data_IF_165076606662
#
_entry.id   IF_165076606662
#
_cell.length_a   1.000
_cell.length_b   1.000
_cell.length_c   1.000
_cell.angle_alpha   90.00
_cell.angle_beta   90.00
_cell.angle_gamma   90.00
#
_symmetry.space_group_name_H-M   'P 1'
#
loop_
_entity.id
_entity.type
_entity.pdbx_description
1 polymer ?
#
# COMPACT_ATOMS: atom_id res chain seq x y z
N UNK A 1 0.51 -20.31 19.63
CA UNK A 1 -0.52 -21.34 18.46
C UNK A 1 -1.50 -20.70 18.02
N UNK A 2 -2.94 -19.61 18.67
CA UNK A 2 -3.67 -18.28 18.15
C UNK A 2 -3.22 -17.78 16.91
N UNK A 3 -1.98 -16.97 16.86
CA UNK A 3 -1.58 -16.28 15.90
C UNK A 3 -1.85 -16.96 14.49
N UNK A 4 -0.86 -18.09 14.22
CA UNK A 4 -1.32 -18.94 13.32
C UNK A 4 -2.73 -19.17 12.70
N UNK A 5 -3.50 -19.46 13.41
CA UNK A 5 -4.65 -20.22 12.99
C UNK A 5 -5.44 -19.02 12.63
N UNK A 6 -5.15 -17.40 13.54
CA UNK A 6 -5.95 -15.98 12.79
C UNK A 6 -4.93 -15.84 11.46
N UNK A 7 -3.92 -15.87 10.93
CA UNK A 7 -3.02 -15.60 9.89
C UNK A 7 -3.72 -16.87 9.36
N UNK A 8 -4.01 -17.77 9.32
CA UNK A 8 -4.62 -18.80 8.00
C UNK A 8 -5.94 -18.91 7.89
N UNK A 9 -6.91 -18.06 8.94
CA UNK A 9 -7.89 -17.84 8.71
C UNK A 9 -8.22 -16.35 7.95
N UNK A 10 -7.52 -15.34 8.38
CA UNK A 10 -7.96 -14.40 7.69
C UNK A 10 -7.01 -14.58 5.97
N UNK A 11 -5.82 -15.36 5.91
CA UNK A 11 -5.49 -15.60 4.65
C UNK A 11 -6.16 -16.99 3.51
N UNK A 12 -7.31 -17.38 4.47
CA UNK A 12 -8.22 -17.97 3.84
C UNK A 12 -9.03 -17.46 3.13
N UNK A 13 -10.00 -16.23 4.15
CA UNK A 13 -10.61 -15.49 3.57
C UNK A 13 -10.19 -14.36 2.60
N UNK A 14 -9.15 -13.74 2.93
CA UNK A 14 -8.37 -13.20 1.40
C UNK A 14 -8.38 -14.12 0.36
N UNK A 15 -7.72 -15.25 0.34
CA UNK A 15 -7.68 -15.98 -1.21
C UNK A 15 -9.07 -16.31 -1.53
N UNK A 16 -10.00 -16.49 -1.11
CA UNK A 16 -11.50 -16.61 -1.64
C UNK A 16 -12.10 -15.16 -1.99
N UNK A 17 -11.88 -14.18 -1.50
CA UNK A 17 -12.00 -12.68 -2.13
C UNK A 17 -11.50 -12.65 -4.13
N UNK A 18 -9.86 -13.19 -3.83
CA UNK A 18 -9.15 -12.52 -4.59
C UNK A 18 -9.64 -13.14 -5.83
N UNK A 19 -10.03 -14.19 -5.40
CA UNK A 19 -11.01 -15.60 -7.10
C UNK A 19 -12.17 -14.67 -7.86
N UNK A 20 -12.95 -13.95 -6.61
CA UNK A 20 -14.39 -13.46 -6.95
C UNK A 20 -14.28 -12.18 -7.66
N UNK A 21 -13.35 -11.22 -7.14
CA UNK A 21 -13.45 -9.99 -7.07
C UNK A 21 -11.85 -8.61 -6.90
N UNK A 22 -10.72 -8.84 -7.76
CA UNK A 22 -10.00 -8.26 -7.83
C UNK A 22 -10.17 -7.11 -6.99
N UNK A 23 -10.41 -6.08 -7.63
CA UNK A 23 -10.88 -4.63 -7.01
C UNK A 23 -11.26 -4.91 -5.77
N UNK A 24 -12.25 -5.44 -5.59
CA UNK A 24 -12.58 -5.65 -4.04
C UNK A 24 -11.36 -6.35 -3.33
N UNK A 25 -10.95 -6.93 -3.27
CA UNK A 25 -9.61 -7.37 -2.78
C UNK A 25 -8.70 -6.65 -2.17
N UNK A 26 -8.06 -5.51 -3.14
CA UNK A 26 -7.06 -4.97 -3.13
C UNK A 26 -8.02 -3.73 -2.03
N UNK A 27 -9.06 -3.28 -2.29
CA UNK A 27 -9.83 -2.61 -0.90
C UNK A 27 -10.05 -2.84 0.18
N UNK A 28 -10.22 -4.19 0.53
CA UNK A 28 -10.22 -4.62 1.52
C UNK A 28 -9.02 -5.28 1.95
N UNK A 29 -7.85 -5.41 1.38
CA UNK A 29 -6.58 -5.41 2.17
C UNK A 29 -5.89 -3.84 2.45
N UNK A 30 -6.09 -3.13 1.74
CA UNK A 30 -5.80 -1.36 2.22
C UNK A 30 -6.75 -1.09 3.21
N UNK A 31 -7.83 -1.49 3.57
CA UNK A 31 -8.64 -1.40 4.62
C UNK A 31 -8.25 -1.93 5.86
N UNK A 32 -7.90 -3.41 5.65
CA UNK A 32 -7.19 -4.30 7.00
C UNK A 32 -5.66 -3.36 7.24
N UNK A 33 -4.93 -2.85 6.34
CA UNK A 33 -3.61 -2.58 6.28
C UNK A 33 -4.26 -1.26 7.25
N UNK A 34 -4.97 0.26 6.75
CA UNK A 34 -5.39 1.13 7.27
C UNK A 34 -5.66 0.90 8.75
N UNK A 35 -6.65 -0.09 9.12
CA UNK A 35 -7.51 -0.06 10.42
C UNK A 35 -6.30 -0.33 11.75
N UNK A 36 -5.46 0.57 12.49
CA UNK A 36 -4.84 0.51 13.19
C UNK A 36 -4.89 -0.56 14.78
N UNK A 37 -6.50 -0.85 14.08
CA UNK A 37 -7.33 -1.75 15.82
C UNK A 37 -7.23 -2.82 15.02
N UNK A 38 -6.63 -3.33 13.79
CA UNK A 38 -6.41 -4.78 13.47
C UNK A 38 -5.10 -4.90 13.68
N UNK A 39 -4.92 -6.58 14.58
CA UNK A 39 -3.80 -7.21 15.03
C UNK A 39 -2.68 -6.62 14.26
N UNK A 40 -1.26 -6.51 14.33
CA UNK A 40 -0.47 -5.86 13.94
C UNK A 40 -0.20 -6.97 13.19
N UNK A 41 0.00 -8.43 13.03
CA UNK A 41 0.14 -9.39 12.20
C UNK A 41 -0.84 -9.37 11.13
N UNK A 42 -2.07 -8.97 11.12
CA UNK A 42 -2.99 -8.96 10.00
C UNK A 42 -2.71 -7.32 9.04
N UNK A 43 -2.05 -6.51 9.70
CA UNK A 43 -1.59 -5.45 9.01
C UNK A 43 -0.56 -5.60 8.62
N UNK A 44 0.77 -6.01 8.88
CA UNK A 44 1.78 -7.04 8.34
C UNK A 44 1.85 -7.82 6.98
N UNK A 45 0.70 -8.56 7.23
CA UNK A 45 -0.12 -9.48 6.14
C UNK A 45 -0.64 -8.94 5.49
N UNK A 46 -1.52 -8.60 5.32
CA UNK A 46 -2.29 -7.25 4.42
C UNK A 46 -1.51 -6.43 3.61
N UNK A 47 -0.48 -5.84 4.20
CA UNK A 47 0.15 -5.20 3.17
C UNK A 47 1.35 -5.88 2.66
N UNK A 48 1.80 -7.16 2.94
CA UNK A 48 2.92 -8.06 2.02
C UNK A 48 1.84 -8.02 0.76
N UNK A 49 0.79 -8.70 1.05
CA UNK A 49 -0.39 -8.97 -0.14
C UNK A 49 -0.61 -8.08 -0.77
N UNK A 50 -0.83 -6.90 -0.71
CA UNK A 50 -1.32 -5.84 -1.69
C UNK A 50 0.39 -5.26 -2.37
N UNK A 51 1.03 -5.19 -1.97
CA UNK A 51 2.35 -5.20 -2.24
C UNK A 51 2.56 -6.00 -3.79
N UNK A 52 2.33 -7.42 -3.25
CA UNK A 52 2.62 -8.19 -4.21
C UNK A 52 1.46 -8.30 -5.52
N UNK A 53 0.42 -7.65 -5.41
CA UNK A 53 -0.45 -7.58 -6.48
C UNK A 53 -0.14 -5.89 -7.34
N UNK A 54 0.41 -5.35 -6.39
CA UNK A 54 0.91 -4.19 -7.01
C UNK A 54 2.26 -3.90 -7.43
N UNK A 55 3.32 -4.76 -7.20
CA UNK A 55 4.81 -4.91 -7.87
C UNK A 55 5.17 -6.31 -7.97
N UNK A 56 6.00 -6.23 -8.68
CA UNK A 56 6.56 -7.59 -8.87
C UNK A 56 8.36 -7.62 -9.24
N UNK A 57 9.26 -8.04 -8.68
CA UNK A 57 10.78 -7.91 -9.07
C UNK A 57 11.16 -8.11 -10.37
N UNK A 58 9.84 -9.07 -11.73
CA UNK A 58 10.21 -9.47 -12.73
C UNK A 58 9.62 -8.17 -13.20
N UNK A 59 10.43 -7.24 -14.40
CA UNK A 59 10.00 -6.24 -15.19
C UNK A 59 8.65 -6.34 -15.58
N UNK A 60 8.59 -7.79 -16.58
CA UNK A 60 7.47 -7.89 -17.24
C UNK A 60 6.12 -7.51 -16.68
N UNK A 61 6.44 -8.48 -15.57
CA UNK A 61 5.11 -8.67 -14.57
C UNK A 61 4.92 -7.26 -13.91
N UNK A 62 5.78 -6.66 -13.50
CA UNK A 62 5.64 -5.33 -13.05
C UNK A 62 4.83 -4.21 -13.70
N UNK A 63 5.03 -4.47 -15.34
CA UNK A 63 4.55 -3.33 -16.02
C UNK A 63 3.29 -3.99 -16.72
N UNK A 64 2.61 -5.47 -16.51
CA UNK A 64 1.82 -6.36 -16.25
C UNK A 64 0.38 -5.64 -15.05
N UNK A 65 1.44 -5.81 -13.85
CA UNK A 65 0.29 -4.79 -12.74
C UNK A 65 -0.12 -3.71 -12.67
N UNK A 66 1.11 -2.65 -12.93
CA UNK A 66 0.87 -1.54 -13.53
C UNK A 66 -0.20 -1.36 -14.37
N UNK A 67 -0.18 -1.86 -15.53
CA UNK A 67 -1.71 -1.90 -16.47
C UNK A 67 -3.08 -2.28 -15.94
N UNK A 68 -2.96 -3.54 -14.66
CA UNK A 68 -4.25 -4.15 -14.34
C UNK A 68 -4.12 -3.23 -13.17
N UNK A 69 -3.35 -2.34 -12.31
CA UNK A 69 -3.62 -1.20 -11.53
C UNK A 69 -4.69 0.17 -12.46
N UNK A 70 -4.22 0.35 -13.18
CA UNK A 70 -4.60 1.26 -14.27
C UNK A 70 -6.13 1.09 -14.62
N UNK A 71 -6.28 -0.13 -14.74
CA UNK A 71 -7.56 -0.45 -15.14
C UNK A 71 -8.66 -0.44 -13.98
N UNK A 72 -8.09 -1.21 -12.97
CA UNK A 72 -8.88 -0.38 -12.06
C UNK A 72 -10.05 0.53 -12.12
N UNK A 73 -11.55 0.83 -11.16
CA UNK A 73 -12.18 1.77 -10.86
C UNK A 73 -11.30 2.78 -10.36
N UNK A 74 -11.52 3.91 -10.81
CA UNK A 74 -11.11 5.09 -9.97
C UNK A 74 -11.55 5.23 -8.86
N UNK A 75 -12.74 4.76 -8.45
CA UNK A 75 -13.15 4.82 -6.80
C UNK A 75 -12.46 4.00 -6.38
N UNK A 76 -11.75 2.33 -6.33
CA UNK A 76 -11.21 1.52 -5.94
C UNK A 76 -9.87 2.23 -5.51
N UNK A 77 -9.04 2.17 -7.01
CA UNK A 77 -7.79 3.43 -6.58
C UNK A 77 -7.39 4.40 -6.06
N UNK A 78 -8.53 5.59 -5.92
CA UNK A 78 -8.72 6.66 -4.90
C UNK A 78 -8.89 5.79 -2.95
N UNK A 79 -9.67 5.07 -3.02
CA UNK A 79 -9.96 4.25 -1.68
C UNK A 79 -8.30 4.09 -1.36
N UNK A 80 -8.39 3.21 -2.00
CA UNK A 80 -6.73 2.48 -1.79
C UNK A 80 -5.48 3.27 -1.76
N UNK A 81 -5.70 4.25 -2.41
CA UNK A 81 -4.44 5.76 -1.97
C UNK A 81 -4.92 6.40 -1.09
N UNK A 82 -6.01 6.49 -0.92
CA UNK A 82 -6.02 7.39 0.97
C UNK A 82 -6.10 6.43 1.90
N UNK A 83 -5.91 5.56 1.91
CA UNK A 83 -5.84 4.25 2.95
C UNK A 83 -4.14 4.14 3.33
N UNK A 84 -3.63 4.20 2.21
CA UNK A 84 -2.21 3.54 2.35
C UNK A 84 -1.29 5.23 2.27
N UNK A 85 -1.78 5.58 2.31
CA UNK A 85 -1.29 7.46 2.51
C UNK A 85 -1.98 7.73 4.23
N UNK A 86 -2.99 7.41 4.88
CA UNK A 86 -3.56 7.61 6.32
C UNK A 86 -2.74 6.51 6.50
N UNK A 87 -2.52 5.65 6.33
CA UNK A 87 -1.35 3.86 7.35
C UNK A 87 0.09 4.68 7.58
N UNK A 88 0.60 5.84 6.87
CA UNK A 88 2.10 6.42 7.12
C UNK A 88 2.01 6.71 8.42
N UNK A 89 2.77 6.91 9.30
CA UNK A 89 2.98 6.78 11.25
C UNK A 89 2.13 6.21 12.04
N UNK A 90 1.60 5.06 11.33
CA UNK A 90 0.46 4.23 12.24
C UNK A 90 1.17 2.83 12.24
N UNK A 91 2.61 2.21 11.35
CA UNK A 91 2.90 0.94 11.31
C UNK A 91 3.89 0.92 12.55
N UNK A 92 4.06 0.14 13.06
CA UNK A 92 5.38 -0.16 13.76
C UNK A 92 6.47 -1.58 13.33
N UNK A 93 5.67 -1.80 12.09
CA UNK A 93 6.38 -3.01 11.47
C UNK A 93 7.81 -2.00 10.71
N UNK A 94 8.80 -2.59 10.49
CA UNK A 94 9.85 -1.80 9.41
C UNK A 94 10.68 -3.16 8.66
N UNK A 95 10.56 -2.55 7.13
CA UNK A 95 10.30 -1.46 6.57
C UNK A 95 8.72 -1.33 6.70
N UNK A 96 8.49 -0.08 6.31
CA UNK A 96 7.26 0.10 6.22
C UNK A 96 6.08 -0.59 5.22
N UNK A 97 5.04 -1.25 5.23
CA UNK A 97 4.95 -1.82 4.24
C UNK A 97 3.50 -0.56 3.71
N UNK A 98 2.95 0.38 4.20
CA UNK A 98 2.61 1.29 3.18
C UNK A 98 3.38 2.05 2.52
N UNK A 99 4.44 2.40 2.78
CA UNK A 99 5.57 2.90 2.27
C UNK A 99 5.87 2.67 0.91
N UNK A 100 6.22 1.06 0.60
CA UNK A 100 6.25 -0.06 -0.35
C UNK A 100 5.28 0.20 -1.37
N UNK A 101 4.01 0.01 -0.47
CA UNK A 101 2.58 0.10 -1.46
C UNK A 101 2.20 1.51 -2.48
N UNK A 102 2.72 2.79 -1.78
CA UNK A 102 2.86 3.86 -2.44
C UNK A 102 3.85 3.82 -3.03
N UNK A 103 5.05 3.53 -2.90
CA UNK A 103 5.80 3.32 -4.52
C UNK A 103 5.71 2.78 -5.90
N UNK A 104 4.88 1.56 -5.21
CA UNK A 104 4.32 0.49 -6.59
C UNK A 104 3.49 1.61 -7.01
N UNK A 105 2.54 2.09 -6.51
CA UNK A 105 1.13 2.55 -7.27
C UNK A 105 1.91 3.63 -7.94
N UNK A 106 3.12 4.70 -7.46
CA UNK A 106 3.61 5.69 -7.54
C UNK A 106 4.09 5.68 -9.21
N UNK A 107 4.72 4.30 -9.37
CA UNK A 107 5.55 4.63 -10.38
C UNK A 107 3.98 3.67 -11.89
N UNK A 108 3.10 3.73 -11.06
CA UNK A 108 2.12 3.50 -12.44
C UNK A 108 1.32 4.88 -12.41
N UNK A 109 0.79 5.50 -11.21
CA UNK A 109 0.03 6.93 -11.59
C UNK A 109 1.03 8.00 -11.82
N UNK A 110 2.33 8.27 -11.44
CA UNK A 110 2.81 9.18 -11.87
C UNK A 110 3.09 9.57 -13.49
N UNK A 111 3.41 8.61 -13.80
CA UNK A 111 3.74 8.72 -15.73
C UNK A 111 1.91 8.47 -16.01
N UNK A 112 1.32 8.42 -15.84
CA UNK A 112 -0.43 8.54 -16.13
C UNK A 112 -0.56 9.79 -15.60
N UNK A 113 0.09 10.73 -15.03
CA UNK A 113 -0.28 11.87 -13.94
C UNK A 113 -1.99 11.61 -13.42
N UNK A 114 -2.47 10.60 -12.67
CA UNK A 114 -3.27 9.99 -12.16
C UNK A 114 -2.94 10.31 -10.63
N UNK A 115 -2.00 10.81 -10.28
CA UNK A 115 -1.82 11.23 -8.36
C UNK A 115 -0.92 12.22 -8.32
N UNK A 116 -1.17 12.89 -9.19
CA UNK A 116 -0.27 14.59 -8.77
C UNK A 116 -0.26 15.09 -7.41
N UNK A 117 -0.80 14.88 -6.49
CA UNK A 117 -0.97 15.45 -4.97
C UNK A 117 0.28 14.42 -4.19
N UNK A 118 1.29 13.58 -4.95
CA UNK A 118 1.64 12.59 -4.02
C UNK A 118 2.85 13.54 -3.14
N UNK A 119 3.26 13.62 -4.13
CA UNK A 119 4.53 14.46 -3.68
C UNK A 119 5.01 15.51 -2.33
N UNK A 120 3.38 16.46 -2.95
CA UNK A 120 3.45 17.84 -1.99
C UNK A 120 2.51 16.92 -0.52
N UNK A 121 2.08 15.98 -0.48
CA UNK A 121 1.32 15.44 0.55
C UNK A 121 2.27 14.79 1.48
N UNK A 122 3.30 13.71 0.55
CA UNK A 122 4.70 13.16 1.44
C UNK A 122 5.69 14.37 1.73
N UNK A 123 5.53 15.27 1.42
CA UNK A 123 6.86 16.51 1.70
C UNK A 123 6.06 17.25 2.82
N UNK A 124 4.62 17.68 2.65
CA UNK A 124 3.64 17.95 3.91
C UNK A 124 3.82 16.82 4.88
N UNK A 125 3.91 15.89 4.87
CA UNK A 125 4.08 14.94 5.97
C UNK A 125 5.61 15.06 6.76
N UNK A 126 6.46 15.68 5.80
CA UNK A 126 7.75 15.48 6.74
C UNK A 126 8.11 16.63 7.54
N UNK A 127 7.37 18.23 6.63
CA UNK A 127 7.74 19.24 7.30
C UNK A 127 6.82 19.86 8.35
N UNK A 128 5.72 19.43 8.15
CA UNK A 128 4.70 19.69 9.41
C UNK A 128 5.12 19.55 10.47
N UNK A 129 4.81 20.77 11.50
CA UNK A 129 5.43 20.88 12.77
C UNK A 129 4.64 19.73 13.72
N UNK A 130 3.18 19.67 13.12
CA UNK A 130 2.69 18.89 14.08
C UNK A 130 2.60 16.59 13.56
N UNK A 131 3.51 16.78 13.06
CA UNK A 131 3.85 15.19 12.60
C UNK A 131 4.79 14.32 13.36
N UNK A 132 4.53 13.37 13.89
CA UNK A 132 5.02 12.39 14.38
C UNK A 132 6.44 12.10 14.10
N UNK A 133 7.54 11.21 14.46
CA UNK A 133 8.87 10.81 14.28
C UNK A 133 8.24 9.96 12.91
N UNK A 134 7.73 8.86 13.81
CA UNK A 134 7.16 7.80 12.67
C UNK A 134 6.79 8.25 11.20
N UNK A 135 5.72 8.99 11.36
CA UNK A 135 4.87 9.27 9.73
C UNK A 135 5.70 10.29 9.28
N UNK A 136 7.46 11.34 9.68
CA UNK A 136 8.06 11.77 8.80
C UNK A 136 9.08 10.86 8.57
N UNK A 137 9.65 9.88 8.80
CA UNK A 137 10.36 8.35 8.75
C UNK A 137 9.89 7.68 7.80
N UNK A 138 8.21 7.34 7.65
CA UNK A 138 7.94 6.36 7.14
C UNK A 138 7.36 7.28 5.58
N UNK A 139 7.75 8.77 5.41
CA UNK A 139 7.22 9.66 4.47
C UNK A 139 8.27 9.31 4.01
N UNK A 140 9.65 9.84 4.33
CA UNK A 140 10.87 9.64 3.62
C UNK A 140 11.02 8.48 3.27
N UNK A 141 11.22 7.34 3.76
CA UNK A 141 11.50 6.19 3.24
C UNK A 141 10.49 5.73 1.70
N UNK A 142 9.26 6.13 1.58
CA UNK A 142 8.20 6.52 0.95
C UNK A 142 8.88 7.53 -0.13
N UNK A 143 9.45 8.89 -0.14
CA UNK A 143 10.59 9.19 -1.32
C UNK A 143 11.23 8.43 -1.96
N UNK A 144 12.24 7.84 -1.08
CA UNK A 144 13.29 7.12 -1.06
C UNK A 144 13.31 5.78 -2.35
N UNK A 145 11.88 5.31 -1.63
CA UNK A 145 11.35 3.74 -2.74
C UNK A 145 10.84 4.88 -4.17
N UNK A 146 10.17 5.38 -4.01
CA UNK A 146 9.52 6.23 -5.39
C UNK A 146 10.96 6.83 -6.41
N UNK A 147 12.07 7.33 -5.83
CA UNK A 147 13.00 7.98 -6.38
C UNK A 147 13.99 6.67 -6.69
N UNK A 148 13.72 5.55 -6.09
CA UNK A 148 14.51 4.36 -6.59
C UNK A 148 14.21 3.45 -7.37
N UNK A 149 12.77 3.43 -7.38
CA UNK A 149 11.87 2.40 -8.61
C UNK A 149 11.33 3.16 -9.85
N UNK A 150 11.44 4.63 -9.79
CA UNK A 150 11.41 5.69 -11.30
C UNK A 150 12.49 5.36 -11.76
N UNK A 151 12.64 5.04 -12.84
CA UNK A 151 13.62 5.11 -13.83
C UNK A 151 14.40 6.67 -14.54
#
# INVERSE_FOLDING_TARGET
MEDVNELQSAQNFLEQAAVTNLPEYIRTLSEVLHHAGNSPVARVAAGLQLKNLLTAKDATLKSTYQARWLSLPQEIRLYVKKNIIETLGTETGRPSSAAQCIAAVAVAELPAGQWPELIDTLVNNVIAENSTEMLKESSLEAIGYICQVTP
#
